data_IF_419713661784
#
_entry.id   IF_419713661784
#
_cell.length_a   1.000
_cell.length_b   1.000
_cell.length_c   1.000
_cell.angle_alpha   90.00
_cell.angle_beta   90.00
_cell.angle_gamma   90.00
#
_symmetry.space_group_name_H-M   'P 1'
#
loop_
_entity.id
_entity.type
_entity.pdbx_description
1 polymer ?
#
# COMPACT_ATOMS: atom_id res chain seq x y z
N UNK A 1 8.01 -47.79 -26.92
CA UNK A 1 6.69 -48.55 -27.49
C UNK A 1 7.00 -49.03 -28.71
N UNK A 2 7.18 -50.05 -29.83
CA UNK A 2 7.85 -50.38 -31.12
C UNK A 2 5.95 -50.61 -31.43
N UNK A 3 6.02 -49.90 -32.65
CA UNK A 3 4.72 -49.57 -33.48
C UNK A 3 4.82 -49.91 -34.76
N UNK A 4 3.49 -50.51 -35.28
CA UNK A 4 3.60 -50.73 -36.98
C UNK A 4 2.94 -49.92 -37.50
N UNK A 5 3.25 -48.91 -38.48
CA UNK A 5 1.82 -48.11 -39.41
C UNK A 5 1.64 -48.70 -40.67
N UNK A 6 0.51 -47.98 -41.11
CA UNK A 6 0.15 -48.55 -42.19
C UNK A 6 1.53 -48.02 -43.37
N UNK A 7 1.89 -48.88 -44.27
CA UNK A 7 2.99 -47.96 -45.62
C UNK A 7 2.31 -47.16 -45.76
N UNK A 8 3.10 -46.83 -47.22
CA UNK A 8 2.50 -45.95 -48.58
C UNK A 8 1.85 -46.52 -49.32
N UNK A 9 2.25 -48.12 -49.81
CA UNK A 9 1.13 -49.04 -50.58
C UNK A 9 0.13 -49.16 -49.94
N UNK A 10 -0.14 -49.89 -48.61
CA UNK A 10 -1.39 -49.75 -47.78
C UNK A 10 -2.45 -48.81 -47.94
N UNK A 11 -1.86 -47.60 -48.00
CA UNK A 11 -2.48 -46.40 -47.74
C UNK A 11 -3.28 -46.22 -49.21
N UNK A 12 -2.52 -45.93 -50.51
CA UNK A 12 -2.89 -46.20 -51.89
C UNK A 12 -4.07 -47.46 -51.96
N UNK A 13 -3.96 -48.38 -51.42
CA UNK A 13 -4.64 -49.60 -51.66
C UNK A 13 -5.73 -49.66 -50.63
N UNK A 14 -6.06 -48.58 -50.23
CA UNK A 14 -7.08 -47.83 -48.63
C UNK A 14 -7.50 -49.16 -47.46
N UNK A 15 -6.24 -49.17 -47.32
CA UNK A 15 -6.55 -50.31 -45.91
C UNK A 15 -7.06 -49.62 -44.86
N UNK A 16 -7.56 -50.07 -43.82
CA UNK A 16 -8.49 -49.76 -42.98
C UNK A 16 -7.90 -49.53 -41.58
N UNK A 17 -8.02 -49.16 -40.68
CA UNK A 17 -7.14 -48.29 -39.88
C UNK A 17 -7.28 -50.07 -38.43
N UNK A 18 -8.55 -50.51 -38.78
CA UNK A 18 -9.01 -52.11 -37.83
C UNK A 18 -7.88 -53.05 -38.54
N UNK A 19 -7.82 -53.37 -39.74
CA UNK A 19 -7.23 -54.37 -40.60
C UNK A 19 -5.38 -54.06 -40.20
N UNK A 20 -5.47 -52.78 -40.02
CA UNK A 20 -3.39 -52.20 -39.57
C UNK A 20 -3.73 -53.13 -38.17
N UNK A 21 -4.41 -52.70 -37.25
CA UNK A 21 -4.47 -53.31 -35.93
C UNK A 21 -4.34 -54.57 -35.69
N UNK A 22 -5.10 -55.80 -36.47
CA UNK A 22 -5.08 -56.82 -36.40
C UNK A 22 -3.33 -57.28 -37.29
N UNK A 23 -3.34 -56.46 -38.29
CA UNK A 23 -1.61 -57.10 -38.93
C UNK A 23 -0.50 -56.64 -37.75
N UNK A 24 -0.68 -55.81 -37.22
CA UNK A 24 0.66 -54.91 -36.01
C UNK A 24 0.75 -56.48 -35.13
N UNK A 25 -0.76 -56.97 -34.54
CA UNK A 25 -0.55 -57.94 -33.57
C UNK A 25 -0.09 -58.73 -34.08
N UNK A 26 -0.51 -59.65 -35.53
CA UNK A 26 0.04 -60.81 -35.79
C UNK A 26 1.32 -60.46 -35.81
N UNK A 27 1.89 -59.60 -37.11
CA UNK A 27 3.54 -59.15 -36.78
C UNK A 27 4.60 -59.52 -35.31
N UNK A 28 3.75 -58.79 -34.09
CA UNK A 28 4.59 -58.82 -33.13
C UNK A 28 4.37 -60.14 -32.63
N UNK A 29 3.61 -60.79 -32.57
CA UNK A 29 3.35 -62.52 -32.35
C UNK A 29 4.29 -63.09 -32.91
N UNK A 30 4.66 -62.96 -34.15
CA UNK A 30 5.17 -64.02 -35.10
C UNK A 30 6.54 -63.71 -35.82
N UNK A 31 7.06 -62.66 -35.44
CA UNK A 31 8.69 -62.17 -35.79
C UNK A 31 9.33 -62.89 -34.54
N UNK A 32 10.30 -63.12 -35.31
CA UNK A 32 11.73 -64.19 -34.52
C UNK A 32 12.22 -63.42 -33.00
N UNK A 33 12.78 -61.91 -34.05
CA UNK A 33 13.15 -61.02 -32.59
C UNK A 33 11.92 -60.41 -31.57
N UNK A 34 11.04 -60.14 -32.24
CA UNK A 34 10.02 -59.30 -31.96
C UNK A 34 9.06 -59.66 -30.90
N UNK A 35 9.07 -61.23 -30.74
CA UNK A 35 8.03 -61.85 -30.68
C UNK A 35 8.49 -62.38 -28.72
N UNK A 36 9.89 -61.86 -28.28
CA UNK A 36 10.17 -62.05 -27.07
C UNK A 36 10.45 -61.30 -26.18
N UNK A 37 9.94 -59.70 -26.97
CA UNK A 37 9.52 -58.51 -26.04
C UNK A 37 8.28 -58.63 -25.36
N UNK A 38 8.12 -57.59 -24.38
CA UNK A 38 6.68 -58.23 -23.47
C UNK A 38 5.75 -57.04 -24.27
N UNK A 39 4.77 -57.99 -23.83
CA UNK A 39 3.18 -57.12 -24.83
C UNK A 39 3.43 -56.01 -24.43
N UNK A 40 3.52 -55.16 -23.18
CA UNK A 40 3.77 -53.59 -22.91
C UNK A 40 4.67 -52.83 -23.94
N UNK A 41 5.36 -53.10 -24.20
CA UNK A 41 6.63 -52.78 -24.98
C UNK A 41 6.36 -52.66 -26.76
N UNK A 42 5.17 -53.10 -27.32
CA UNK A 42 4.97 -52.97 -28.33
C UNK A 42 3.58 -53.08 -28.97
N UNK A 43 3.20 -52.57 -30.07
CA UNK A 43 1.69 -52.14 -30.33
C UNK A 43 1.16 -51.11 -30.27
N UNK A 44 0.39 -50.30 -30.69
CA UNK A 44 -0.53 -49.09 -30.84
C UNK A 44 -0.80 -49.08 -29.73
N UNK A 45 -2.22 -50.40 -29.32
CA UNK A 45 -2.60 -50.18 -27.64
C UNK A 45 -1.77 -49.87 -26.72
N UNK A 46 -1.05 -50.76 -26.46
CA UNK A 46 0.25 -50.39 -25.27
C UNK A 46 0.50 -48.75 -25.70
N UNK A 47 1.02 -48.58 -26.43
CA UNK A 47 1.45 -46.97 -26.81
C UNK A 47 0.18 -45.80 -26.19
N UNK A 48 -1.12 -46.36 -26.37
CA UNK A 48 -2.11 -45.38 -26.47
C UNK A 48 -2.60 -45.58 -24.90
N UNK A 49 -2.55 -46.59 -24.28
CA UNK A 49 -2.52 -47.11 -22.55
C UNK A 49 -1.42 -46.24 -21.50
N UNK A 50 -0.13 -46.28 -22.10
CA UNK A 50 1.18 -45.59 -21.74
C UNK A 50 0.69 -43.96 -21.88
N UNK A 51 0.77 -43.03 -23.11
CA UNK A 51 0.19 -41.84 -23.07
C UNK A 51 -0.94 -41.50 -22.70
N UNK A 52 -1.98 -42.19 -22.16
CA UNK A 52 -3.00 -41.93 -21.63
C UNK A 52 -2.60 -42.11 -20.19
N UNK A 53 -2.03 -43.10 -19.38
CA UNK A 53 -1.43 -42.99 -18.00
C UNK A 53 -0.56 -42.03 -18.09
N UNK A 54 0.36 -41.23 -18.83
CA UNK A 54 1.14 -40.09 -18.68
C UNK A 54 0.60 -39.06 -18.84
N UNK A 55 -0.64 -38.74 -19.26
CA UNK A 55 -1.33 -37.62 -19.89
C UNK A 55 -1.76 -37.22 -18.76
N UNK A 56 -2.88 -38.58 -17.98
CA UNK A 56 -3.60 -38.16 -16.78
C UNK A 56 -2.93 -38.21 -15.34
N UNK A 57 -1.70 -38.50 -15.43
CA UNK A 57 -0.56 -38.23 -14.26
C UNK A 57 -0.35 -37.10 -14.21
N UNK A 58 -0.12 -36.54 -15.62
CA UNK A 58 0.45 -34.74 -15.91
C UNK A 58 -0.68 -33.87 -15.17
N UNK A 59 -1.67 -34.30 -15.49
CA UNK A 59 -3.10 -33.35 -15.28
C UNK A 59 -3.09 -33.42 -14.06
N UNK A 60 -3.26 -34.79 -13.53
CA UNK A 60 -3.48 -34.80 -11.94
C UNK A 60 -1.98 -34.33 -10.98
N UNK A 61 -0.63 -34.05 -11.24
CA UNK A 61 0.24 -33.43 -10.69
C UNK A 61 0.09 -31.80 -11.07
N UNK A 62 -0.29 -31.23 -11.98
CA UNK A 62 -0.13 -29.89 -12.44
C UNK A 62 -2.07 -29.03 -11.84
N UNK A 63 -2.57 -30.06 -11.86
CA UNK A 63 -4.22 -29.47 -11.57
C UNK A 63 -4.07 -28.41 -10.03
N UNK A 64 -3.69 -29.32 -9.46
CA UNK A 64 -3.69 -28.35 -7.61
C UNK A 64 -2.77 -27.14 -7.82
N UNK A 65 -1.45 -27.32 -8.70
CA UNK A 65 -0.68 -25.74 -8.70
C UNK A 65 -1.20 -24.98 -9.54
N UNK A 66 -2.23 -25.59 -10.82
CA UNK A 66 -3.04 -24.59 -11.43
C UNK A 66 -4.35 -23.43 -10.83
N UNK A 67 -4.88 -24.44 -9.62
CA UNK A 67 -5.89 -24.50 -8.98
C UNK A 67 -5.52 -23.41 -7.44
N UNK A 68 -3.80 -23.44 -7.12
CA UNK A 68 -3.13 -22.74 -6.33
C UNK A 68 -2.85 -21.27 -7.09
N UNK A 69 -2.49 -21.50 -8.17
CA UNK A 69 -2.15 -20.12 -8.95
C UNK A 69 -3.44 -18.73 -9.30
N UNK A 70 -4.40 -19.59 -9.83
CA UNK A 70 -6.02 -18.96 -9.56
C UNK A 70 -6.46 -18.69 -8.48
N UNK A 71 -6.65 -19.26 -7.47
CA UNK A 71 -6.70 -18.56 -6.20
C UNK A 71 -5.98 -17.67 -5.67
N UNK A 72 -4.40 -17.79 -5.97
CA UNK A 72 -3.47 -16.34 -5.62
C UNK A 72 -4.06 -15.05 -6.42
N UNK A 73 -4.21 -15.16 -7.74
CA UNK A 73 -4.60 -14.19 -8.74
C UNK A 73 -5.62 -13.81 -8.21
N UNK A 74 -6.64 -14.29 -7.87
CA UNK A 74 -8.12 -14.19 -7.76
C UNK A 74 -8.18 -13.63 -6.14
N UNK A 75 -7.52 -13.84 -5.20
CA UNK A 75 -7.21 -12.80 -3.87
C UNK A 75 -6.63 -11.32 -4.54
N UNK A 76 -5.56 -11.45 -5.18
CA UNK A 76 -5.20 -9.98 -5.30
C UNK A 76 -5.86 -9.10 -6.19
N UNK A 77 -6.85 -9.81 -7.34
CA UNK A 77 -7.75 -9.30 -7.73
C UNK A 77 -8.93 -8.55 -6.85
N UNK A 78 -9.17 -9.52 -5.90
CA UNK A 78 -10.42 -9.12 -4.89
C UNK A 78 -9.94 -8.02 -4.04
N UNK A 79 -8.53 -8.32 -3.96
CA UNK A 79 -8.00 -7.01 -2.55
C UNK A 79 -8.05 -5.44 -3.66
N UNK A 80 -7.23 -5.82 -4.66
CA UNK A 80 -7.77 -4.49 -5.82
C UNK A 80 -9.58 -4.18 -6.25
N UNK A 81 -9.85 -5.12 -5.95
CA UNK A 81 -11.58 -4.62 -6.20
C UNK A 81 -12.00 -3.74 -4.95
N UNK A 82 -11.69 -4.46 -3.46
CA UNK A 82 -12.15 -3.97 -2.64
C UNK A 82 -11.08 -2.19 -2.35
N UNK A 83 -9.86 -2.28 -2.63
CA UNK A 83 -9.46 -0.86 -2.89
C UNK A 83 -10.19 0.33 -3.89
N UNK A 84 -10.61 0.39 -4.90
CA UNK A 84 -11.25 0.44 -5.51
C UNK A 84 -12.91 0.82 -5.35
N UNK A 85 -13.45 0.46 -4.20
CA UNK A 85 -14.97 0.44 -3.80
C UNK A 85 -15.73 -0.25 -4.51
N UNK A 86 -17.32 0.56 -4.68
CA UNK A 86 -18.04 0.08 -5.68
C UNK A 86 -18.31 1.10 -6.69
N UNK A 87 -18.84 0.45 -7.81
CA UNK A 87 -19.29 1.72 -8.47
C UNK A 87 -20.04 2.45 -8.34
N UNK A 88 -19.82 3.49 -9.12
CA UNK A 88 -20.75 4.86 -9.13
C UNK A 88 -22.29 4.16 -9.35
N UNK A 89 -23.39 4.37 -8.29
CA UNK A 89 -24.57 4.24 -8.16
C UNK A 89 -25.22 4.73 -9.60
N UNK A 90 -25.93 4.35 -10.57
CA UNK A 90 -26.87 4.58 -11.50
C UNK A 90 -28.11 5.70 -11.12
N UNK A 91 -28.97 5.67 -10.01
CA UNK A 91 -29.68 6.46 -9.09
C UNK A 91 -29.27 7.72 -8.67
N UNK A 92 -29.94 8.72 -9.32
CA UNK A 92 -29.65 10.12 -8.67
C UNK A 92 -29.47 10.18 -7.18
N UNK A 93 -30.22 9.61 -6.27
CA UNK A 93 -30.38 9.74 -4.98
C UNK A 93 -29.20 9.11 -4.16
N UNK A 94 -28.86 7.71 -4.86
CA UNK A 94 -27.64 7.01 -4.39
C UNK A 94 -26.85 7.63 -5.17
N UNK A 95 -26.32 8.64 -5.87
CA UNK A 95 -25.18 9.03 -5.96
C UNK A 95 -24.70 10.31 -5.01
N UNK A 96 -26.27 11.04 -4.62
CA UNK A 96 -25.88 11.96 -3.66
C UNK A 96 -25.04 11.12 -2.60
N UNK A 97 -26.18 10.02 -1.55
CA UNK A 97 -25.43 9.18 -0.57
C UNK A 97 -24.39 9.06 -0.91
N UNK A 98 -23.55 8.78 -2.01
CA UNK A 98 -22.17 8.56 -1.90
C UNK A 98 -21.28 9.73 -1.46
N UNK A 99 -21.95 10.73 -2.23
CA UNK A 99 -21.07 11.57 -2.22
C UNK A 99 -21.08 12.89 -0.92
N UNK A 100 -22.21 12.18 -0.14
CA UNK A 100 -22.61 12.67 1.47
C UNK A 100 -21.41 11.92 2.32
N UNK A 101 -21.11 11.25 2.01
CA UNK A 101 -20.17 9.92 2.87
C UNK A 101 -19.13 9.94 2.49
N UNK A 102 -18.59 10.65 1.37
CA UNK A 102 -17.08 11.16 1.13
C UNK A 102 -16.87 12.31 1.11
N UNK A 103 -17.90 12.93 1.84
CA UNK A 103 -17.78 14.57 2.41
C UNK A 103 -17.62 14.45 3.86
N UNK A 104 -18.23 13.66 4.24
CA UNK A 104 -18.57 12.89 5.74
C UNK A 104 -16.77 12.36 6.03
N UNK A 105 -16.29 11.72 5.25
CA UNK A 105 -15.92 10.90 6.08
C UNK A 105 -14.59 11.71 5.77
N UNK A 106 -14.31 12.68 4.29
CA UNK A 106 -13.25 13.74 4.39
C UNK A 106 -13.04 14.69 5.48
N UNK A 107 -14.17 15.34 6.07
CA UNK A 107 -14.23 16.07 7.26
C UNK A 107 -13.79 15.73 8.81
N UNK A 108 -14.75 14.11 8.93
CA UNK A 108 -13.71 13.51 10.05
C UNK A 108 -12.45 13.20 9.85
N UNK A 109 -11.74 12.48 8.75
CA UNK A 109 -10.54 12.40 8.45
C UNK A 109 -9.62 13.81 9.07
N UNK A 110 -10.04 15.30 8.20
CA UNK A 110 -9.54 16.22 8.54
C UNK A 110 -9.12 16.76 9.84
N UNK A 111 -10.66 16.65 10.64
CA UNK A 111 -10.71 16.82 12.53
C UNK A 111 -9.74 16.20 13.23
N UNK A 112 -9.57 14.72 12.59
CA UNK A 112 -8.54 13.98 12.80
C UNK A 112 -7.70 14.32 12.95
N UNK A 113 -6.75 14.59 11.82
CA UNK A 113 -5.36 14.90 11.18
C UNK A 113 -4.99 16.70 12.34
N UNK A 114 -6.24 17.31 12.43
CA UNK A 114 -5.75 18.79 12.77
C UNK A 114 -6.09 18.30 14.53
N UNK A 115 -6.58 17.42 14.87
CA UNK A 115 -6.83 17.16 16.15
C UNK A 115 -5.31 16.14 16.45
N UNK A 116 -4.65 16.10 15.79
CA UNK A 116 -3.83 14.85 15.83
C UNK A 116 -4.48 13.43 16.91
N UNK A 117 -5.48 13.13 16.57
CA UNK A 117 -6.32 11.66 16.99
C UNK A 117 -5.46 11.12 15.78
N UNK A 118 -5.50 9.03 15.63
CA UNK A 118 -4.71 8.64 15.49
C UNK A 118 -6.18 8.42 13.94
N UNK A 119 -6.08 7.93 13.04
CA UNK A 119 -6.97 7.50 12.05
C UNK A 119 -6.46 6.34 11.44
N UNK A 120 -6.90 5.15 11.27
CA UNK A 120 -6.81 3.50 10.51
C UNK A 120 -6.44 4.32 8.96
N UNK A 121 -7.62 5.68 8.45
CA UNK A 121 -7.36 5.13 6.79
C UNK A 121 -6.57 5.60 6.32
N UNK A 122 -5.94 7.09 6.93
CA UNK A 122 -4.69 7.38 6.60
C UNK A 122 -3.66 6.50 7.35
N UNK A 123 -3.12 5.46 7.64
CA UNK A 123 -2.40 4.88 7.44
C UNK A 123 -1.64 3.94 6.55
N UNK A 124 -3.15 3.71 5.86
CA UNK A 124 -2.48 2.93 4.34
C UNK A 124 -1.70 4.26 3.45
N UNK A 125 -1.59 5.45 3.88
CA UNK A 125 -1.39 6.49 3.00
C UNK A 125 0.23 7.15 3.66
N UNK A 126 0.47 6.45 5.22
CA UNK A 126 1.84 6.84 5.34
C UNK A 126 2.81 5.84 5.09
N UNK A 127 3.85 5.88 4.79
CA UNK A 127 4.89 5.00 4.44
C UNK A 127 5.71 4.93 5.45
N UNK A 128 6.05 5.53 6.63
CA UNK A 128 6.45 5.19 7.76
C UNK A 128 5.73 5.56 8.89
N UNK A 129 6.02 4.98 9.67
CA UNK A 129 5.37 4.32 11.10
C UNK A 129 5.82 5.79 12.35
N UNK A 130 6.88 6.55 11.71
CA UNK A 130 7.34 7.57 12.19
C UNK A 130 6.83 9.23 12.05
N UNK A 131 5.96 9.08 10.90
CA UNK A 131 5.02 10.49 10.48
C UNK A 131 3.89 11.11 11.68
N UNK A 132 4.51 11.71 12.16
CA UNK A 132 3.84 12.27 13.76
C UNK A 132 2.25 13.37 12.66
N UNK A 133 1.10 12.83 13.27
CA UNK A 133 0.00 13.59 13.00
C UNK A 133 0.40 14.94 12.45
N UNK A 134 -0.36 15.51 11.51
CA UNK A 134 0.07 17.12 11.24
C UNK A 134 -0.52 17.76 12.61
N UNK A 135 -1.20 17.89 13.17
CA UNK A 135 -1.81 18.30 14.51
C UNK A 135 -1.08 18.35 15.67
N UNK A 136 -0.32 17.50 15.59
CA UNK A 136 0.48 17.03 16.30
C UNK A 136 2.31 17.73 16.44
N UNK A 137 2.29 17.55 14.80
CA UNK A 137 3.60 18.82 14.29
C UNK A 137 3.24 20.32 14.69
N UNK A 138 2.54 20.92 14.03
CA UNK A 138 1.53 21.69 14.57
C UNK A 138 1.78 22.12 16.47
N UNK A 139 0.92 21.69 17.20
CA UNK A 139 1.66 21.27 18.59
C UNK A 139 3.14 21.57 19.35
N UNK A 140 3.69 20.79 18.54
CA UNK A 140 4.73 20.81 19.23
C UNK A 140 5.78 22.11 18.60
N UNK A 141 5.11 22.27 17.12
CA UNK A 141 6.20 23.85 16.94
C UNK A 141 5.39 25.09 17.89
N UNK A 142 4.22 25.24 18.49
CA UNK A 142 3.97 25.71 18.85
C UNK A 142 4.04 25.79 20.33
N UNK A 143 4.49 25.12 21.20
CA UNK A 143 5.00 24.79 22.19
C UNK A 143 6.34 25.01 22.01
N UNK A 144 7.13 24.92 21.58
CA UNK A 144 8.51 25.24 21.42
C UNK A 144 9.08 26.70 20.72
N UNK A 145 8.11 27.31 19.90
CA UNK A 145 8.26 28.91 19.77
C UNK A 145 8.47 29.33 20.47
N UNK A 146 8.17 29.67 21.69
CA UNK A 146 8.47 30.62 22.92
C UNK A 146 8.95 30.06 23.86
N UNK A 147 9.48 29.13 23.80
CA UNK A 147 10.06 28.35 25.31
C UNK A 147 11.03 28.87 25.49
N UNK A 148 12.17 29.50 24.40
CA UNK A 148 13.25 30.77 25.06
C UNK A 148 12.97 31.63 25.50
N UNK A 149 11.62 32.43 25.37
CA UNK A 149 10.86 33.28 26.16
C UNK A 149 10.77 33.18 27.56
N UNK A 150 9.85 32.54 27.33
CA UNK A 150 9.61 31.36 29.00
C UNK A 150 10.68 31.36 30.06
N UNK A 151 11.64 30.50 29.51
CA UNK A 151 12.52 29.86 30.73
C UNK A 151 13.26 31.50 30.99
N UNK A 152 13.68 32.39 30.29
CA UNK A 152 14.32 33.92 30.27
C UNK A 152 13.78 35.21 30.89
N UNK A 153 14.06 35.13 32.59
CA UNK A 153 14.15 36.81 33.12
C UNK A 153 13.55 37.52 31.85
N UNK A 154 12.60 38.55 31.79
CA UNK A 154 12.37 39.14 30.96
C UNK A 154 13.17 40.81 31.27
N UNK A 155 13.71 40.96 32.52
CA UNK A 155 14.70 41.56 33.60
C UNK A 155 16.00 41.23 33.21
N UNK A 156 16.64 40.35 32.54
CA UNK A 156 17.68 39.90 32.62
C UNK A 156 18.76 40.66 32.19
N UNK A 157 18.49 41.20 30.56
CA UNK A 157 19.04 42.28 30.14
C UNK A 157 18.67 43.44 30.02
N UNK A 158 18.32 43.97 31.36
CA UNK A 158 18.26 44.97 31.57
C UNK A 158 19.17 45.30 32.66
N UNK A 159 19.65 46.47 32.90
CA UNK A 159 20.57 47.44 33.70
C UNK A 159 20.17 48.52 34.91
N UNK A 160 20.65 48.30 35.59
CA UNK A 160 20.32 49.14 36.82
C UNK A 160 20.21 50.64 35.98
N UNK A 161 21.41 50.64 35.82
CA UNK A 161 21.67 52.20 34.79
C UNK A 161 20.68 52.50 33.57
N UNK A 162 20.29 51.28 32.97
CA UNK A 162 18.88 51.93 32.10
C UNK A 162 17.66 51.65 32.69
N UNK A 163 17.57 51.09 33.57
CA UNK A 163 16.16 51.47 34.99
C UNK A 163 16.41 53.23 34.96
N UNK A 164 17.53 53.62 36.06
CA UNK A 164 17.47 54.36 36.04
C UNK A 164 17.36 56.11 35.39
N UNK A 165 17.77 55.74 34.11
CA UNK A 165 17.23 56.55 32.74
C UNK A 165 16.14 56.57 32.13
N UNK A 166 15.30 55.22 32.58
CA UNK A 166 13.47 55.38 31.98
C UNK A 166 13.00 56.00 32.68
N UNK A 167 13.57 55.88 34.23
CA UNK A 167 12.69 56.62 35.08
C UNK A 167 12.82 58.06 35.11
N UNK A 168 13.69 58.67 34.85
CA UNK A 168 14.33 59.98 34.80
C UNK A 168 14.00 60.38 33.56
N UNK A 169 13.95 59.56 32.08
CA UNK A 169 12.60 59.67 30.92
C UNK A 169 11.50 60.39 31.03
N UNK A 170 10.77 59.18 31.73
CA UNK A 170 9.28 58.92 31.86
C UNK A 170 8.94 59.30 33.17
N UNK A 171 9.28 60.07 33.75
CA UNK A 171 8.74 59.93 35.34
C UNK A 171 7.46 61.02 35.30
N UNK A 172 7.19 62.15 34.20
CA UNK A 172 6.39 62.56 34.05
C UNK A 172 5.54 63.58 35.09
N UNK A 173 4.35 63.14 35.60
CA UNK A 173 3.72 64.23 36.84
C UNK A 173 3.96 63.15 37.94
N UNK A 174 4.39 61.87 37.47
CA UNK A 174 4.62 60.72 38.84
C UNK A 174 5.26 61.10 40.32
N UNK A 175 4.59 60.58 41.33
CA UNK A 175 5.50 60.70 42.06
C UNK A 175 7.18 59.97 42.59
N UNK A 176 7.93 60.89 42.61
CA UNK A 176 9.05 60.71 43.00
C UNK A 176 10.11 59.60 43.66
N UNK A 177 10.36 58.72 42.99
CA UNK A 177 10.71 57.48 43.65
C UNK A 177 9.83 56.16 43.18
N UNK A 178 8.73 56.31 42.75
CA UNK A 178 7.62 55.38 42.00
C UNK A 178 7.86 55.30 40.42
N UNK A 179 8.42 54.48 39.77
CA UNK A 179 8.18 54.39 38.33
C UNK A 179 6.94 54.96 37.99
N UNK A 180 6.97 55.35 36.69
CA UNK A 180 5.42 55.27 36.14
C UNK A 180 5.24 54.08 35.11
N UNK A 181 3.92 53.92 34.87
CA UNK A 181 3.53 53.06 33.77
C UNK A 181 4.25 52.96 32.47
N UNK A 182 3.88 54.44 32.09
CA UNK A 182 5.54 54.82 31.05
C UNK A 182 7.16 54.00 31.18
N UNK A 183 7.31 54.07 32.19
CA UNK A 183 8.69 53.86 32.15
C UNK A 183 8.31 52.58 32.19
N UNK A 184 7.61 51.39 32.73
CA UNK A 184 7.62 50.25 32.41
C UNK A 184 7.39 50.13 31.16
N UNK A 185 6.48 50.66 30.17
CA UNK A 185 5.96 50.33 29.05
C UNK A 185 7.41 50.64 27.80
N UNK A 186 7.98 51.47 28.20
CA UNK A 186 9.28 51.87 27.44
C UNK A 186 10.33 50.87 27.77
N UNK A 187 10.54 50.23 29.29
CA UNK A 187 11.64 48.99 29.44
C UNK A 187 10.87 47.48 28.77
N UNK A 188 9.73 47.61 28.71
CA UNK A 188 9.58 46.07 27.87
C UNK A 188 9.47 45.69 26.82
N UNK A 189 9.01 47.37 25.84
CA UNK A 189 8.59 47.28 24.52
C UNK A 189 9.84 46.77 23.90
N UNK A 190 11.11 46.96 23.77
CA UNK A 190 11.85 45.88 23.20
C UNK A 190 12.09 44.70 23.04
N UNK A 191 11.53 43.88 24.30
CA UNK A 191 11.31 42.26 24.70
C UNK A 191 10.05 42.22 23.74
N UNK A 192 8.97 42.88 23.85
CA UNK A 192 7.49 42.74 22.76
C UNK A 192 7.88 42.62 21.57
N UNK A 193 8.77 43.80 20.98
CA UNK A 193 9.49 43.17 19.53
C UNK A 193 10.50 42.08 19.24
N UNK A 194 10.84 41.65 20.13
CA UNK A 194 11.52 40.62 19.79
C UNK A 194 11.05 39.27 19.74
N UNK A 195 9.68 39.18 20.33
CA UNK A 195 8.96 38.34 20.26
C UNK A 195 8.39 38.23 18.91
N UNK A 196 7.88 39.49 18.60
CA UNK A 196 7.07 39.48 17.19
C UNK A 196 8.07 38.98 15.80
N UNK A 197 8.75 39.01 15.83
CA UNK A 197 9.60 38.30 14.55
C UNK A 197 9.56 36.63 14.64
N UNK A 198 9.44 36.05 15.87
CA UNK A 198 9.54 34.46 15.58
C UNK A 198 8.21 34.18 15.45
N UNK A 199 7.08 34.70 15.91
CA UNK A 199 5.85 34.52 16.11
C UNK A 199 5.46 34.51 14.41
N UNK A 200 5.80 36.05 13.36
CA UNK A 200 5.49 36.18 12.70
C UNK A 200 6.05 34.98 11.69
N UNK A 201 7.35 34.91 11.75
CA UNK A 201 8.17 33.52 10.43
C UNK A 201 7.24 32.11 10.83
N UNK A 202 6.65 31.88 12.24
CA UNK A 202 5.94 30.96 12.33
C UNK A 202 4.60 30.78 11.86
N UNK A 203 4.31 31.75 11.21
CA UNK A 203 2.62 31.94 10.86
C UNK A 203 2.79 31.50 9.51
#
# INVERSE_FOLDING_TARGET
>A
VGVRNRSQADIKDGKSVRECLEEEKIFFASHPTYRLLPPHLVGVSSLVDKLTKVLFRHIKNFLPEIKREIGAKMRVVLDRLQELGEGVPLESAERAQLLWTAITDYVEIFKNTIRGKYDKRLQMYFDHQKDITGGSQIRTIFNELLEEFTERNVTEDISDYEIDLAIRLHEGDSLPGFPSPDTFEYLILPYLKRIQSPVMECL
#
